data_IF_398124230034
#
_entry.id   IF_398124230034
#
_cell.length_a   1.000
_cell.length_b   1.000
_cell.length_c   1.000
_cell.angle_alpha   90.00
_cell.angle_beta   90.00
_cell.angle_gamma   90.00
#
_symmetry.space_group_name_H-M   'P 1'
#
loop_
_entity.id
_entity.type
_entity.pdbx_description
1 polymer ?
#
# COMPACT_ATOMS: atom_id res chain seq x y z
N UNK A 1 -17.17 -0.69 -15.01
CA UNK A 1 -16.68 -1.82 -13.62
C UNK A 1 -15.94 -3.10 -13.95
N UNK A 2 -16.75 -3.62 -14.70
CA UNK A 2 -16.00 -5.01 -14.97
C UNK A 2 -14.33 -5.23 -15.12
N UNK A 3 -14.30 -4.43 -16.04
CA UNK A 3 -12.20 -3.88 -16.30
C UNK A 3 -11.62 -3.42 -15.15
N UNK A 4 -12.38 -2.70 -14.33
CA UNK A 4 -11.58 -2.49 -13.30
C UNK A 4 -11.26 -3.56 -12.00
N UNK A 5 -12.36 -4.38 -11.82
CA UNK A 5 -12.71 -5.24 -11.33
C UNK A 5 -11.65 -6.85 -11.55
N UNK A 6 -11.12 -6.90 -12.61
CA UNK A 6 -10.00 -7.40 -13.35
C UNK A 6 -8.72 -6.89 -13.50
N UNK A 7 -8.62 -5.81 -13.28
CA UNK A 7 -7.18 -5.04 -12.91
C UNK A 7 -7.02 -5.13 -11.46
N UNK A 8 -8.09 -5.48 -11.02
CA UNK A 8 -8.02 -5.22 -9.36
C UNK A 8 -7.65 -6.68 -8.76
N UNK A 9 -8.12 -7.22 -9.78
CA UNK A 9 -7.56 -8.93 -9.23
C UNK A 9 -6.38 -9.04 -9.38
N UNK A 10 -5.76 -9.00 -10.97
CA UNK A 10 -4.63 -8.95 -11.10
C UNK A 10 -3.16 -8.34 -10.82
N UNK A 11 -3.40 -7.12 -10.08
CA UNK A 11 -3.32 -6.17 -9.69
C UNK A 11 -2.98 -7.26 -7.67
N UNK A 12 -3.67 -7.47 -7.16
CA UNK A 12 -4.31 -8.17 -5.72
C UNK A 12 -2.93 -9.77 -6.45
N UNK A 13 -3.36 -10.51 -7.07
CA UNK A 13 -2.41 -11.77 -7.66
C UNK A 13 -0.99 -11.74 -7.66
N UNK A 14 -0.80 -10.22 -8.36
CA UNK A 14 0.76 -10.10 -8.25
C UNK A 14 1.76 -9.85 -6.47
N UNK A 15 0.39 -9.02 -6.14
CA UNK A 15 1.00 -8.37 -4.65
C UNK A 15 1.14 -9.77 -3.88
N UNK A 16 0.04 -10.18 -3.50
CA UNK A 16 0.10 -11.28 -2.49
C UNK A 16 0.66 -12.56 -3.18
N UNK A 17 0.67 -13.03 -4.59
CA UNK A 17 1.64 -14.21 -5.05
C UNK A 17 3.27 -13.76 -4.92
N UNK A 18 3.46 -12.10 -4.94
CA UNK A 18 4.90 -12.21 -4.97
C UNK A 18 5.27 -12.02 -3.23
N UNK A 19 4.35 -11.91 -2.19
CA UNK A 19 4.59 -11.42 -0.95
C UNK A 19 4.77 -13.42 -0.83
N UNK A 20 3.73 -13.94 -1.10
CA UNK A 20 3.69 -15.70 -0.78
C UNK A 20 4.83 -16.04 -1.44
N UNK A 21 5.43 -15.84 -2.18
CA UNK A 21 6.36 -16.37 -2.90
C UNK A 21 8.14 -15.91 -2.04
N UNK A 22 7.57 -14.75 -1.83
CA UNK A 22 9.27 -14.38 -0.84
C UNK A 22 9.08 -15.06 0.45
N UNK A 23 7.85 -15.66 0.67
CA UNK A 23 7.79 -16.48 2.30
C UNK A 23 8.75 -17.65 2.05
N UNK A 24 8.02 -17.77 1.10
CA UNK A 24 8.77 -19.91 0.53
C UNK A 24 10.06 -19.57 0.39
N UNK A 25 10.61 -18.48 -0.12
CA UNK A 25 11.93 -18.45 -0.49
C UNK A 25 12.66 -18.18 1.16
N UNK A 26 12.05 -17.82 2.01
CA UNK A 26 12.63 -17.41 3.40
C UNK A 26 12.20 -19.13 4.35
N UNK A 27 11.65 -19.58 2.98
CA UNK A 27 11.63 -21.70 3.96
C UNK A 27 10.11 -21.54 4.57
N UNK A 28 9.53 -20.30 4.58
CA UNK A 28 7.62 -20.57 4.90
C UNK A 28 7.15 -21.69 4.30
N UNK A 29 7.44 -22.91 3.77
CA UNK A 29 6.17 -22.96 1.96
C UNK A 29 4.77 -23.57 3.27
N UNK A 30 5.46 -23.82 4.55
CA UNK A 30 3.81 -23.74 5.60
C UNK A 30 3.96 -22.89 6.74
N UNK A 31 2.81 -22.26 6.11
CA UNK A 31 2.79 -21.29 7.35
C UNK A 31 2.31 -21.18 8.39
N UNK A 32 3.47 -21.54 9.76
CA UNK A 32 2.37 -21.32 10.84
C UNK A 32 1.40 -20.29 11.61
N UNK A 33 0.06 -20.56 12.36
CA UNK A 33 -1.02 -20.43 12.49
C UNK A 33 -0.36 -18.15 12.64
N UNK A 34 0.06 -17.99 13.81
CA UNK A 34 0.15 -16.38 13.61
C UNK A 34 0.95 -15.80 12.90
N UNK A 35 1.73 -16.54 12.19
CA UNK A 35 2.68 -15.64 11.20
C UNK A 35 1.44 -15.46 9.70
N UNK A 36 0.62 -16.90 9.42
CA UNK A 36 -0.41 -16.52 8.45
C UNK A 36 -1.38 -15.45 8.69
N UNK A 37 -1.60 -15.12 9.61
CA UNK A 37 -2.67 -13.77 9.97
C UNK A 37 -1.90 -12.70 9.75
N UNK A 38 -0.82 -12.30 10.20
CA UNK A 38 0.52 -11.29 10.51
C UNK A 38 0.89 -11.32 8.69
N UNK A 39 0.82 -12.12 7.97
CA UNK A 39 0.87 -11.62 6.58
C UNK A 39 0.16 -11.67 5.78
N UNK A 40 -1.30 -12.42 6.16
CA UNK A 40 -2.66 -11.71 5.48
C UNK A 40 -3.03 -10.46 5.98
N UNK A 41 -2.68 -9.74 7.00
CA UNK A 41 -3.01 -8.29 7.47
C UNK A 41 -1.65 -7.54 6.44
N UNK A 42 -0.38 -8.12 6.51
CA UNK A 42 0.28 -7.20 5.74
C UNK A 42 -0.04 -7.36 4.25
N UNK A 43 -0.33 -8.77 3.94
CA UNK A 43 -0.75 -8.40 2.17
C UNK A 43 -2.20 -7.67 2.42
N UNK A 44 -2.84 -7.13 3.28
CA UNK A 44 -4.27 -6.77 2.95
C UNK A 44 -3.94 -4.82 2.85
N UNK A 45 -2.91 -4.98 4.12
CA UNK A 45 -2.20 -3.12 4.01
C UNK A 45 -1.76 -2.95 2.68
N UNK A 46 -0.76 -4.09 1.79
CA UNK A 46 -0.14 -3.61 0.64
C UNK A 46 -0.96 -3.59 -0.01
N UNK A 47 -2.43 -4.44 -0.53
CA UNK A 47 -3.20 -4.16 -1.17
C UNK A 47 -3.67 -2.84 -1.31
N UNK A 48 -4.00 -2.88 -0.09
CA UNK A 48 -4.90 -1.36 0.56
C UNK A 48 -4.16 -0.05 0.00
N UNK A 49 -2.98 -0.13 -0.25
CA UNK A 49 -2.07 0.94 -0.64
C UNK A 49 -2.30 1.40 -2.01
N UNK A 50 -2.21 -0.03 -2.74
CA UNK A 50 -1.90 0.08 -4.04
C UNK A 50 -3.40 -0.09 -4.90
N UNK A 51 -4.35 -0.42 -4.64
CA UNK A 51 -5.67 -0.91 -5.41
C UNK A 51 -6.77 0.71 -5.01
N UNK A 52 -7.43 0.67 -6.08
CA UNK A 52 -8.00 2.06 -5.99
C UNK A 52 -7.31 3.04 -6.21
N UNK A 53 -7.51 4.30 -5.92
CA UNK A 53 -6.45 5.42 -5.69
C UNK A 53 -5.66 5.28 -5.05
N UNK A 54 -4.58 4.84 -5.29
CA UNK A 54 -3.11 4.85 -4.40
C UNK A 54 -2.74 5.40 -3.69
N UNK A 55 -1.56 5.10 -2.88
CA UNK A 55 -1.10 6.28 -1.75
C UNK A 55 -0.44 7.83 -2.27
N UNK A 56 0.08 7.19 -3.56
CA UNK A 56 0.95 8.47 -3.76
C UNK A 56 -0.32 9.28 -5.28
N UNK A 57 -1.52 9.04 -5.15
CA UNK A 57 -2.56 10.11 -6.02
C UNK A 57 -2.61 10.85 -5.14
N UNK A 58 -2.93 12.38 -5.59
CA UNK A 58 -3.00 13.89 -5.33
C UNK A 58 -4.71 12.95 -3.93
N UNK A 59 -4.36 14.22 -3.23
CA UNK A 59 -5.45 13.69 -2.31
C UNK A 59 -5.91 12.27 -1.73
N UNK A 60 -5.32 11.43 -2.15
CA UNK A 60 -5.61 9.43 -1.72
C UNK A 60 -4.77 9.05 -0.44
N UNK A 61 -4.16 10.03 0.56
CA UNK A 61 -3.13 9.51 1.39
C UNK A 61 -4.19 8.75 2.80
N UNK A 62 -5.30 9.93 2.94
CA UNK A 62 -6.61 9.40 4.00
C UNK A 62 -7.21 7.92 3.59
N UNK A 63 -7.85 8.23 2.19
CA UNK A 63 -8.05 7.01 1.45
C UNK A 63 -7.74 5.58 1.79
N UNK A 64 -6.62 5.82 0.73
CA UNK A 64 -5.37 4.30 0.57
C UNK A 64 -4.92 4.13 2.90
N UNK A 65 -5.10 4.98 3.64
CA UNK A 65 -4.70 4.59 4.91
C UNK A 65 -5.67 4.15 5.47
N UNK A 66 -7.09 4.33 5.39
CA UNK A 66 -8.30 3.62 5.56
C UNK A 66 -8.42 2.14 4.84
N UNK A 67 -8.30 2.16 3.89
CA UNK A 67 -8.44 0.94 2.62
C UNK A 67 -7.29 -0.01 3.33
N UNK A 68 -6.04 0.62 4.07
CA UNK A 68 -4.82 -0.61 4.30
C UNK A 68 -5.64 -0.94 6.01
N UNK A 69 -5.71 -0.07 6.82
CA UNK A 69 -6.60 -0.86 7.94
C UNK A 69 -7.59 -1.36 7.98
N UNK A 70 -8.73 -1.60 6.72
CA UNK A 70 -9.78 -2.16 6.81
C UNK A 70 -9.43 -3.56 5.92
N UNK A 71 -7.81 -3.38 4.82
CA UNK A 71 -7.04 -4.42 4.10
C UNK A 71 -6.85 -5.18 5.40
N UNK A 72 -6.05 -4.66 6.77
CA UNK A 72 -5.45 -5.71 7.55
C UNK A 72 -6.11 -6.42 8.17
N UNK A 73 -7.37 -5.90 8.63
CA UNK A 73 -9.02 -6.57 9.64
C UNK A 73 -9.19 -7.80 8.74
N UNK A 74 -9.59 -7.56 7.23
CA UNK A 74 -10.18 -8.37 6.47
C UNK A 74 -8.86 -9.39 5.67
N UNK A 75 -7.53 -8.94 5.76
CA UNK A 75 -6.65 -9.79 5.50
C UNK A 75 -7.00 -11.11 6.64
N UNK A 76 -6.46 -10.91 7.80
CA UNK A 76 -6.70 -12.04 8.98
C UNK A 76 -8.04 -12.87 8.64
N UNK A 77 -9.24 -11.75 8.50
CA UNK A 77 -10.42 -12.49 8.60
C UNK A 77 -10.35 -13.18 7.57
N UNK A 78 -9.91 -12.78 6.19
CA UNK A 78 -10.21 -13.72 5.04
C UNK A 78 -8.76 -15.11 4.98
N UNK A 79 -7.90 -14.76 5.46
CA UNK A 79 -7.19 -16.04 5.95
C UNK A 79 -7.86 -17.05 7.10
N UNK A 80 -8.63 -16.24 8.11
CA UNK A 80 -9.24 -17.30 8.86
C UNK A 80 -10.16 -18.09 8.33
N UNK A 81 -10.89 -17.41 7.67
CA UNK A 81 -11.89 -17.93 6.78
C UNK A 81 -11.40 -19.27 5.72
N UNK A 82 -10.17 -19.03 4.70
CA UNK A 82 -9.43 -19.80 4.06
C UNK A 82 -9.13 -20.89 5.02
N UNK A 83 -8.37 -20.60 6.61
CA UNK A 83 -7.98 -22.03 6.95
C UNK A 83 -8.81 -22.99 7.68
N UNK A 84 -10.13 -22.27 7.92
CA UNK A 84 -11.29 -22.65 8.60
C UNK A 84 -12.48 -23.53 7.36
N UNK A 85 -12.50 -23.39 6.15
CA UNK A 85 -13.79 -23.65 5.23
C UNK A 85 -12.88 -24.26 3.89
N UNK A 86 -12.05 -23.71 3.93
CA UNK A 86 -10.86 -24.20 2.63
C UNK A 86 -9.94 -25.51 2.47
N UNK A 87 -10.72 -26.47 2.92
CA UNK A 87 -10.02 -27.50 3.31
C UNK A 87 -9.26 -28.47 2.01
N UNK A 88 -9.56 -28.17 0.82
CA UNK A 88 -8.88 -28.52 -0.16
C UNK A 88 -7.84 -28.62 -0.12
N UNK A 89 -6.93 -29.89 -0.46
CA UNK A 89 -5.46 -29.87 -1.11
C UNK A 89 -5.02 -29.06 -2.45
N UNK A 90 -4.05 -28.68 -2.44
CA UNK A 90 -3.49 -28.19 -3.47
C UNK A 90 -2.87 -29.06 -4.62
N UNK A 91 -3.03 -29.10 -5.63
CA UNK A 91 -2.07 -29.92 -6.40
C UNK A 91 -0.72 -29.73 -6.53
N UNK A 92 0.45 -29.98 -5.71
CA UNK A 92 2.06 -29.64 -5.15
C UNK A 92 2.37 -30.55 -6.28
N UNK A 93 2.06 -31.13 -7.24
CA UNK A 93 3.17 -31.51 -8.42
C UNK A 93 4.14 -30.70 -9.33
N UNK A 94 2.49 -29.46 -9.76
CA UNK A 94 3.13 -28.65 -10.78
C UNK A 94 4.31 -27.75 -9.86
N UNK A 95 4.10 -27.04 -8.37
CA UNK A 95 5.06 -26.66 -7.53
C UNK A 95 5.87 -27.42 -7.53
N UNK A 96 6.13 -28.64 -7.38
CA UNK A 96 7.35 -29.64 -7.33
C UNK A 96 8.41 -29.41 -8.58
N UNK A 97 7.56 -29.61 -10.00
CA UNK A 97 8.61 -29.42 -11.05
C UNK A 97 9.03 -28.12 -11.27
N UNK A 98 8.97 -26.71 -10.38
CA UNK A 98 9.52 -26.04 -10.65
C UNK A 98 10.67 -25.32 -8.99
N UNK A 99 10.46 -26.16 -8.86
CA UNK A 99 11.62 -26.46 -6.99
C UNK A 99 10.94 -25.46 -5.97
N UNK A 100 9.51 -25.04 -6.46
CA UNK A 100 9.06 -24.77 -5.30
C UNK A 100 8.49 -25.47 -4.03
N UNK A 101 8.57 -26.57 -4.07
CA UNK A 101 8.05 -27.59 -2.89
C UNK A 101 8.66 -28.78 -3.32
N UNK A 102 8.98 -29.66 -2.13
CA UNK A 102 9.19 -31.46 -2.46
C UNK A 102 8.04 -31.79 -2.64
N UNK A 103 8.48 -33.52 -3.34
CA UNK A 103 7.40 -33.73 -3.82
C UNK A 103 6.33 -34.98 -3.30
N UNK A 104 6.48 -34.75 -2.04
CA UNK A 104 5.11 -35.41 -0.91
C UNK A 104 4.82 -34.57 0.07
N UNK A 105 4.54 -33.38 -0.25
CA UNK A 105 3.97 -32.66 0.75
C UNK A 105 2.82 -32.06 0.27
N UNK A 106 1.57 -32.86 1.22
CA UNK A 106 -0.13 -32.66 1.04
C UNK A 106 -0.22 -31.20 1.70
N UNK A 107 -0.61 -29.97 0.85
CA UNK A 107 -0.65 -28.76 1.34
C UNK A 107 -2.06 -28.18 1.18
N UNK A 108 -3.02 -27.98 2.48
CA UNK A 108 -3.92 -27.44 2.32
C UNK A 108 -4.38 -26.04 1.48
N UNK A 109 -5.11 -25.22 1.02
CA UNK A 109 -5.42 -23.94 0.27
C UNK A 109 -4.41 -23.12 1.16
N UNK A 110 -5.50 -22.64 2.57
CA UNK A 110 -4.95 -22.03 3.46
C UNK A 110 -3.59 -22.08 4.04
N UNK A 111 -2.94 -22.99 4.68
CA UNK A 111 -1.76 -23.24 4.96
C UNK A 111 -0.38 -22.68 3.44
N UNK A 112 -0.72 -22.98 2.67
CA UNK A 112 0.22 -22.57 1.70
C UNK A 112 0.38 -21.19 1.01
N UNK A 113 1.37 -20.32 1.14
CA UNK A 113 1.12 -19.11 1.45
C UNK A 113 1.44 -18.00 0.14
N UNK A 114 1.46 -18.87 -1.30
CA UNK A 114 1.87 -18.51 -2.23
C UNK A 114 -0.14 -18.34 -2.83
N UNK A 115 -0.81 -19.18 -2.48
CA UNK A 115 -2.53 -19.39 -3.26
C UNK A 115 -2.65 -18.49 -2.11
N UNK A 116 -2.92 -18.90 -0.50
CA UNK A 116 -3.60 -18.17 0.18
C UNK A 116 -3.55 -16.45 0.25
N UNK A 117 -2.52 -15.91 -0.06
CA UNK A 117 -2.53 -14.53 -0.15
C UNK A 117 -2.50 -14.10 -1.29
N UNK A 118 -1.90 -14.80 -2.68
CA UNK A 118 -2.60 -14.38 -3.73
C UNK A 118 -3.87 -14.29 -3.97
N UNK A 119 -4.92 -15.48 -3.38
CA UNK A 119 -6.06 -15.51 -3.26
C UNK A 119 -6.58 -14.05 -2.56
N UNK A 120 -6.33 -13.86 -1.33
CA UNK A 120 -7.03 -12.59 -0.34
C UNK A 120 -6.57 -11.21 -1.43
N UNK A 121 -5.25 -11.43 -1.57
CA UNK A 121 -5.20 -10.36 -2.14
C UNK A 121 -5.93 -9.80 -3.73
N UNK A 122 -6.04 -10.81 -4.33
CA UNK A 122 -6.53 -10.72 -5.78
C UNK A 122 -8.70 -9.90 -5.54
N UNK A 123 -8.76 -10.90 -4.84
CA UNK A 123 -10.53 -10.28 -3.89
C UNK A 123 -10.33 -8.91 -3.55
N UNK A 124 -9.46 -8.40 -2.70
CA UNK A 124 -9.07 -7.09 -1.52
C UNK A 124 -8.82 -6.14 -2.87
N UNK A 125 -8.44 -6.49 -3.86
CA UNK A 125 -7.80 -5.72 -4.72
C UNK A 125 -8.96 -5.43 -6.09
N UNK A 126 -9.42 -6.87 -6.10
CA UNK A 126 -10.63 -6.36 -7.02
C UNK A 126 -11.95 -5.69 -6.51
N UNK A 127 -11.88 -5.96 -4.96
CA UNK A 127 -13.07 -5.07 -4.59
C UNK A 127 -12.90 -3.85 -4.64
N UNK A 128 -11.45 -3.22 -3.73
CA UNK A 128 -10.81 -1.90 -4.57
C UNK A 128 -11.21 -1.37 -5.65
N UNK A 129 -10.35 -1.65 -6.58
CA UNK A 129 -10.78 -1.65 -7.62
C UNK A 129 -11.97 -1.34 -8.54
N UNK A 130 -12.87 -2.18 -8.04
CA UNK A 130 -14.20 -2.05 -8.25
C UNK A 130 -15.10 -1.14 -7.95
N UNK A 131 -15.05 -0.69 -6.63
CA UNK A 131 -15.60 0.61 -5.65
C UNK A 131 -15.05 1.78 -5.99
N UNK A 132 -13.81 2.04 -6.57
CA UNK A 132 -13.03 2.91 -6.85
C UNK A 132 -13.91 4.16 -7.83
N UNK A 133 -14.61 5.46 -7.33
CA UNK A 133 -14.84 6.22 -8.05
C UNK A 133 -13.74 7.04 -9.18
N UNK A 134 -13.75 6.99 -10.69
CA UNK A 134 -13.29 7.84 -11.00
C UNK A 134 -13.82 9.76 -10.51
N UNK A 135 -12.61 10.29 -10.36
CA UNK A 135 -12.09 11.20 -10.91
C UNK A 135 -12.69 12.23 -12.20
N UNK A 136 -14.08 13.18 -12.13
CA UNK A 136 -13.63 13.57 -13.81
C UNK A 136 -12.35 13.41 -14.46
N UNK A 137 -12.09 13.10 -15.41
CA UNK A 137 -11.00 13.15 -15.92
C UNK A 137 -11.13 14.78 -16.39
N UNK A 138 -10.53 15.81 -15.74
CA UNK A 138 -10.56 17.29 -16.01
C UNK A 138 -9.71 17.15 -17.42
N UNK A 139 -10.34 17.42 -18.67
CA UNK A 139 -9.99 17.97 -20.11
C UNK A 139 -8.20 17.52 -20.22
N UNK A 140 -8.09 17.10 -21.02
CA UNK A 140 -6.63 16.85 -21.52
C UNK A 140 -6.69 18.31 -22.85
N UNK A 141 -5.73 18.97 -21.47
CA UNK A 141 -5.33 20.17 -22.25
C UNK A 141 -4.29 19.47 -23.63
N UNK A 142 -4.95 20.04 -24.37
CA UNK A 142 -4.03 20.03 -25.74
C UNK A 142 -3.11 21.09 -25.83
N UNK A 143 -1.75 20.96 -25.64
CA UNK A 143 -0.95 21.32 -25.91
C UNK A 143 -0.80 22.21 -27.21
N UNK A 144 -1.60 23.00 -27.74
CA UNK A 144 -1.55 23.82 -28.29
C UNK A 144 -0.22 24.53 -28.21
N UNK A 145 0.97 24.58 -28.90
CA UNK A 145 2.04 24.94 -29.55
C UNK A 145 2.16 26.51 -29.56
N UNK A 146 3.10 26.83 -28.63
CA UNK A 146 3.72 28.39 -28.41
C UNK A 146 3.60 29.78 -29.62
N UNK A 147 3.40 30.76 -29.33
CA UNK A 147 4.23 32.04 -29.06
C UNK A 147 4.88 32.51 -28.58
N UNK A 148 6.30 33.31 -28.37
CA UNK A 148 6.85 33.95 -26.69
C UNK A 148 6.59 35.41 -27.06
N UNK A 149 6.00 36.26 -26.04
CA UNK A 149 5.77 37.53 -26.09
C UNK A 149 6.86 37.58 -25.02
N UNK A 150 7.91 39.19 -25.57
CA UNK A 150 8.94 39.44 -25.04
C UNK A 150 8.99 40.39 -23.67
N UNK A 151 9.97 40.17 -23.62
CA UNK A 151 10.78 40.66 -22.33
C UNK A 151 10.32 42.22 -21.47
N UNK A 152 9.35 42.77 -20.68
CA UNK A 152 10.05 44.02 -19.90
C UNK A 152 10.80 43.80 -18.75
N UNK A 153 11.92 44.87 -18.17
CA UNK A 153 12.80 45.14 -17.31
C UNK A 153 12.10 45.09 -16.19
N UNK A 154 12.41 43.90 -15.33
CA UNK A 154 12.62 44.00 -13.85
C UNK A 154 13.26 45.30 -13.02
N UNK A 155 13.13 46.28 -12.86
CA UNK A 155 14.20 47.13 -11.80
C UNK A 155 14.26 46.81 -10.55
N UNK A 156 15.09 46.28 -10.10
CA UNK A 156 15.69 46.18 -8.92
C UNK A 156 15.26 47.39 -7.95
N UNK A 157 15.75 47.26 -6.69
CA UNK A 157 16.09 48.16 -5.26
C UNK A 157 15.14 48.00 -5.00
N UNK A 158 15.12 47.89 -3.33
CA UNK A 158 16.46 47.83 -2.53
C UNK A 158 16.06 46.54 -1.58
N UNK A 159 17.45 46.03 -0.72
CA UNK A 159 17.89 45.69 0.18
C UNK A 159 17.54 46.88 1.25
N UNK A 160 17.40 46.81 2.48
CA UNK A 160 17.84 47.29 3.60
C UNK A 160 19.51 47.04 4.48
N UNK A 161 20.19 47.67 4.59
CA UNK A 161 21.39 47.82 4.75
C UNK A 161 21.50 47.26 6.37
N UNK A 162 22.85 46.49 6.63
CA UNK A 162 23.39 46.18 7.85
C UNK A 162 23.48 47.31 8.75
N UNK A 163 22.57 47.62 9.93
CA UNK A 163 23.19 48.64 10.83
C UNK A 163 21.83 48.09 12.35
N UNK A 164 21.58 47.06 12.61
CA UNK A 164 20.82 46.40 13.92
C UNK A 164 21.55 45.35 13.98
N UNK A 165 23.06 45.65 15.09
CA UNK A 165 23.62 44.48 16.09
C UNK A 165 23.17 45.08 16.98
N UNK A 166 22.93 43.96 18.15
CA UNK A 166 22.86 44.30 19.57
C UNK A 166 21.29 44.65 19.96
N UNK A 167 20.99 43.81 20.93
CA UNK A 167 20.43 43.56 22.10
C UNK A 167 19.70 42.37 22.42
N UNK A 168 20.26 41.42 23.16
CA UNK A 168 19.79 40.43 24.35
C UNK A 168 19.09 39.32 23.31
N UNK A 169 20.14 38.45 23.11
CA UNK A 169 19.02 37.44 23.97
C UNK A 169 19.58 37.47 25.96
N UNK A 170 18.27 37.19 25.84
CA UNK A 170 18.58 36.24 27.82
C UNK A 170 17.34 35.12 27.70
N UNK A 171 17.77 33.87 28.26
CA UNK A 171 17.30 32.84 28.51
C UNK A 171 17.07 32.80 29.98
N UNK A 172 16.22 32.47 30.77
CA UNK A 172 16.15 32.22 31.73
C UNK A 172 14.64 31.67 32.63
N UNK A 173 14.53 30.23 32.47
CA UNK A 173 13.76 29.72 33.85
C UNK A 173 13.98 30.15 34.91
N UNK A 174 13.35 30.15 36.16
CA UNK A 174 13.35 29.62 37.50
C UNK A 174 13.92 31.17 38.45
N UNK A 175 12.73 31.44 38.86
CA UNK A 175 12.48 31.48 40.44
C UNK A 175 11.36 31.83 41.12
N UNK A 176 10.09 31.54 41.92
CA UNK A 176 10.10 31.78 42.97
C UNK A 176 10.05 33.16 43.73
N UNK A 177 9.16 34.01 43.93
CA UNK A 177 8.63 33.81 45.46
C UNK A 177 7.99 35.09 45.72
N UNK A 178 6.54 34.78 46.17
CA UNK A 178 6.11 35.54 47.49
C UNK A 178 5.48 37.19 47.48
N UNK A 179 4.22 36.91 47.83
CA UNK A 179 3.46 37.86 48.76
C UNK A 179 2.91 39.38 48.31
N UNK A 180 1.68 39.30 47.67
CA UNK A 180 1.03 40.30 48.56
C UNK A 180 -0.61 39.83 48.70
#
# INVERSE_FOLDING_TARGET
MLGRLIVGILKGLIVGGLIGFGLVKLGFAVLPAWLAYIAASITGIVIGLIAGKPIWAKDARIEAGMKAVVGAILGAGLMFAARRWLTMYLPTEPLSLIGVMTKSETIRFGHFPITALATIAALLGGFYDADNTPEPEGEAKDEAKAEPAKAGPQKRIAEPSADELDEDFDTSADEKKAKK
#
